data_IF_039004995756
#
_entry.id   IF_039004995756
#
_cell.length_a   1.000
_cell.length_b   1.000
_cell.length_c   1.000
_cell.angle_alpha   90.00
_cell.angle_beta   90.00
_cell.angle_gamma   90.00
#
_symmetry.space_group_name_H-M   'P 1'
#
loop_
_entity.id
_entity.type
_entity.pdbx_description
1 polymer ?
#
# COMPACT_ATOMS: atom_id res chain seq x y z
N UNK A 1 24.96 -3.45 -16.51
CA UNK A 1 24.76 -2.69 -15.28
C UNK A 1 23.65 -3.20 -14.85
N UNK A 2 23.54 -4.23 -13.21
CA UNK A 2 22.92 -4.87 -13.18
C UNK A 2 21.86 -3.59 -12.37
N UNK A 3 20.98 -3.94 -12.46
CA UNK A 3 18.92 -3.34 -12.11
C UNK A 3 19.23 -3.02 -10.78
N UNK A 4 19.63 -1.91 -9.83
CA UNK A 4 19.82 -1.48 -8.56
C UNK A 4 18.75 -0.90 -8.41
N UNK A 5 17.52 -0.59 -9.32
CA UNK A 5 16.48 0.20 -9.08
C UNK A 5 15.90 -1.05 -8.55
N UNK A 6 15.50 -2.40 -8.95
CA UNK A 6 14.69 -3.20 -8.39
C UNK A 6 14.26 -3.64 -6.54
N UNK A 7 15.92 -3.46 -6.36
CA UNK A 7 15.96 -3.99 -5.17
C UNK A 7 15.79 -2.17 -4.08
N UNK A 8 15.66 -1.65 -4.74
CA UNK A 8 15.81 -0.20 -3.56
C UNK A 8 14.25 0.05 -3.52
N UNK A 9 14.08 0.06 -4.96
CA UNK A 9 12.09 0.26 -4.71
C UNK A 9 11.28 -0.61 -4.10
N UNK A 10 12.19 -2.19 -4.15
CA UNK A 10 11.21 -2.65 -3.46
C UNK A 10 11.48 -2.62 -1.59
N UNK A 11 12.90 -2.52 -1.14
CA UNK A 11 12.93 -2.57 0.14
C UNK A 11 12.53 -1.15 0.39
N UNK A 12 12.17 0.05 -0.14
CA UNK A 12 11.75 0.92 0.76
C UNK A 12 9.92 1.19 0.80
N UNK A 13 9.73 1.01 -0.57
CA UNK A 13 7.88 0.17 -0.32
C UNK A 13 7.47 -0.61 0.43
N UNK A 14 8.39 -1.77 0.60
CA UNK A 14 7.84 -2.80 1.55
C UNK A 14 8.05 -2.19 3.00
N UNK A 15 8.83 -1.41 3.13
CA UNK A 15 9.47 -0.92 4.61
C UNK A 15 8.41 0.31 5.14
N UNK A 16 8.15 0.85 4.46
CA UNK A 16 7.08 1.94 4.19
C UNK A 16 5.45 1.16 4.50
N UNK A 17 5.02 0.08 4.20
CA UNK A 17 4.30 -0.48 4.45
C UNK A 17 4.03 -1.59 5.55
N UNK A 18 4.86 -1.65 6.08
CA UNK A 18 5.08 -2.83 6.86
C UNK A 18 5.34 -1.85 8.59
N UNK A 19 4.06 -1.09 8.75
CA UNK A 19 3.65 -0.94 10.19
C UNK A 19 2.35 -2.42 10.25
N UNK A 20 3.35 -2.69 11.19
CA UNK A 20 2.05 -4.35 11.48
C UNK A 20 0.51 -3.89 12.22
N UNK A 21 0.02 -3.59 11.35
CA UNK A 21 -1.44 -3.76 12.10
C UNK A 21 -1.59 -4.63 12.60
N UNK A 22 -2.30 -4.53 13.87
CA UNK A 22 -2.69 -5.73 14.85
C UNK A 22 -3.59 -5.66 15.25
N UNK A 23 -3.96 -7.07 16.18
CA UNK A 23 -5.43 -6.92 16.69
C UNK A 23 -5.81 -5.90 17.73
N UNK A 24 -4.18 -5.27 18.58
CA UNK A 24 -4.33 -4.14 19.31
C UNK A 24 -4.64 -2.96 18.56
N UNK A 25 -4.86 -2.65 17.09
CA UNK A 25 -4.75 -1.78 16.73
C UNK A 25 -6.66 -1.77 16.37
N UNK A 26 -7.15 -2.72 16.61
CA UNK A 26 -8.69 -2.58 16.45
C UNK A 26 -9.16 -2.72 17.96
N UNK A 27 -8.99 -1.75 19.35
CA UNK A 27 -9.16 -1.65 20.71
C UNK A 27 -10.09 -0.36 20.61
N UNK A 28 -9.78 0.63 19.97
CA UNK A 28 -10.48 1.87 20.10
C UNK A 28 -10.44 2.31 18.54
N UNK A 29 -11.65 3.43 18.35
CA UNK A 29 -11.38 4.25 17.24
C UNK A 29 -10.24 4.84 16.76
N UNK A 30 -9.95 5.78 18.13
CA UNK A 30 -8.70 6.13 17.98
C UNK A 30 -7.59 6.04 17.59
N UNK A 31 -7.14 4.12 17.94
CA UNK A 31 -6.30 3.49 17.56
C UNK A 31 -6.29 2.98 16.37
N UNK A 32 -7.12 2.75 15.54
CA UNK A 32 -8.09 2.49 14.26
C UNK A 32 -7.46 4.08 13.24
N UNK A 33 -7.92 4.75 13.79
CA UNK A 33 -7.45 6.09 13.22
C UNK A 33 -5.77 6.73 12.97
N UNK A 34 -4.90 6.40 14.06
CA UNK A 34 -4.15 6.56 13.73
C UNK A 34 -3.36 5.36 13.02
N UNK A 35 -3.91 4.53 13.22
CA UNK A 35 -3.15 3.68 12.39
C UNK A 35 -3.47 4.09 10.50
N UNK A 36 -4.56 3.80 10.37
CA UNK A 36 -5.23 4.18 9.33
C UNK A 36 -4.76 5.87 8.87
N UNK A 37 -3.86 6.58 9.58
CA UNK A 37 -3.14 7.83 9.23
C UNK A 37 -1.62 7.69 9.07
N UNK A 38 -1.60 6.70 9.44
CA UNK A 38 0.31 6.15 9.19
C UNK A 38 0.42 5.39 8.02
N UNK A 39 -0.80 4.52 8.00
CA UNK A 39 -0.93 3.99 6.46
C UNK A 39 -1.64 4.91 5.13
N UNK A 40 -2.35 5.92 5.35
CA UNK A 40 -1.87 7.21 4.29
C UNK A 40 -0.69 7.48 4.01
N UNK A 41 -0.15 7.74 5.12
CA UNK A 41 1.12 8.07 4.58
C UNK A 41 2.18 7.10 3.87
N UNK A 42 2.30 5.95 4.05
CA UNK A 42 2.65 4.90 3.14
C UNK A 42 2.13 4.50 1.75
N UNK A 43 0.88 4.83 1.84
CA UNK A 43 0.52 4.98 0.85
C UNK A 43 0.94 6.04 -0.19
N UNK A 44 1.32 6.99 0.70
CA UNK A 44 1.15 8.22 -0.54
C UNK A 44 2.83 8.42 -0.66
N UNK A 45 3.49 7.88 -0.09
CA UNK A 45 5.15 7.42 0.01
C UNK A 45 5.40 6.77 -1.40
N UNK A 46 4.15 5.54 -1.14
CA UNK A 46 4.05 4.75 -2.28
C UNK A 46 4.48 5.01 -3.30
N UNK A 47 2.90 6.20 -3.75
CA UNK A 47 3.16 6.60 -4.65
C UNK A 47 3.58 7.65 -5.44
N UNK A 48 4.10 8.61 -4.38
CA UNK A 48 5.47 9.22 -5.14
C UNK A 48 6.71 8.31 -5.86
N UNK A 49 7.17 7.65 -5.21
CA UNK A 49 8.27 6.77 -5.45
C UNK A 49 7.51 5.90 -6.58
N UNK A 50 6.85 5.50 -6.88
CA UNK A 50 5.57 4.52 -7.96
C UNK A 50 5.65 5.95 -9.04
N UNK A 51 5.58 6.78 -9.09
CA UNK A 51 5.66 8.13 -10.00
C UNK A 51 6.62 8.17 -10.54
N UNK A 52 7.72 8.62 -9.28
CA UNK A 52 9.22 8.66 -9.96
C UNK A 52 9.73 7.64 -10.98
N UNK A 53 9.81 6.50 -10.42
CA UNK A 53 9.94 5.48 -11.38
C UNK A 53 9.23 5.47 -12.85
N UNK A 54 7.86 5.85 -12.96
CA UNK A 54 7.04 5.76 -13.92
C UNK A 54 7.54 7.03 -14.45
N UNK A 55 8.26 8.13 -14.28
CA UNK A 55 8.74 9.00 -14.89
C UNK A 55 10.25 8.71 -15.60
N UNK A 56 10.94 7.64 -15.10
CA UNK A 56 11.83 7.25 -15.82
C UNK A 56 11.72 6.18 -16.29
N UNK A 57 10.08 5.78 -17.03
CA UNK A 57 9.45 4.92 -17.74
C UNK A 57 10.51 4.53 -18.91
N UNK A 58 11.37 5.93 -19.92
CA UNK A 58 12.17 5.44 -21.09
C UNK A 58 12.99 4.49 -20.99
N UNK A 59 14.12 4.45 -19.83
CA UNK A 59 14.58 3.12 -19.34
C UNK A 59 14.16 1.98 -19.46
N UNK A 60 13.11 1.83 -18.68
CA UNK A 60 12.44 0.52 -18.15
C UNK A 60 12.00 -0.44 -19.15
N UNK A 61 12.15 -1.65 -19.40
CA UNK A 61 11.71 -2.94 -20.19
C UNK A 61 10.26 -2.92 -20.19
N UNK A 62 9.39 -3.11 -21.00
CA UNK A 62 8.21 -3.20 -21.33
C UNK A 62 7.63 -3.95 -20.20
N UNK A 63 8.26 -5.36 -19.64
CA UNK A 63 7.39 -6.02 -18.97
C UNK A 63 7.69 -5.29 -17.79
N UNK A 64 7.97 -4.20 -17.47
CA UNK A 64 7.94 -3.24 -16.00
C UNK A 64 6.66 -2.40 -16.16
N UNK A 65 6.75 -1.89 -17.19
CA UNK A 65 5.28 -1.11 -17.16
C UNK A 65 4.15 -1.33 -17.04
N UNK A 66 3.87 -2.97 -17.83
CA UNK A 66 2.72 -4.05 -17.11
C UNK A 66 2.39 -3.94 -15.85
N UNK A 67 3.70 -4.14 -15.12
CA UNK A 67 3.51 -4.31 -13.52
C UNK A 67 3.61 -3.01 -12.72
N UNK A 68 4.10 -1.98 -13.00
CA UNK A 68 4.03 -0.72 -12.38
C UNK A 68 3.15 -0.31 -12.43
N UNK A 69 1.59 -0.51 -13.87
CA UNK A 69 0.62 0.59 -13.84
C UNK A 69 -0.47 -0.65 -13.44
N UNK A 70 -0.53 -1.80 -12.84
CA UNK A 70 -1.07 -2.87 -12.19
C UNK A 70 -1.06 -2.35 -10.85
N UNK A 71 0.50 -1.96 -10.43
CA UNK A 71 0.74 -1.13 -9.16
C UNK A 71 0.10 -0.24 -8.50
N UNK A 72 -0.04 0.56 -9.80
CA UNK A 72 -0.32 2.22 -9.74
C UNK A 72 -2.31 1.89 -9.72
N UNK A 73 -2.74 1.20 -10.06
CA UNK A 73 -4.29 0.81 -9.72
C UNK A 73 -4.68 0.30 -8.59
N UNK A 74 -3.73 -0.51 -8.07
CA UNK A 74 -3.94 -1.14 -7.07
C UNK A 74 -4.11 -0.37 -5.78
N UNK A 75 -2.86 0.48 -5.90
CA UNK A 75 -2.89 1.67 -4.49
C UNK A 75 -3.98 2.75 -4.78
N UNK A 76 -4.50 2.84 -5.90
CA UNK A 76 -5.44 3.41 -5.83
C UNK A 76 -7.09 2.92 -5.89
N UNK A 77 -7.22 1.81 -5.87
CA UNK A 77 -8.20 0.86 -5.47
C UNK A 77 -7.94 0.73 -3.84
N UNK A 78 -6.83 0.47 -3.21
CA UNK A 78 -6.21 0.96 -1.76
C UNK A 78 -7.11 2.07 -0.89
N UNK A 79 -6.51 2.82 -1.77
CA UNK A 79 -7.25 4.59 -1.06
C UNK A 79 -7.93 5.05 -0.78
N UNK A 80 -8.67 4.65 -2.20
CA UNK A 80 -10.70 4.78 -2.11
C UNK A 80 -10.99 3.57 -0.83
N UNK A 81 -10.77 1.96 -1.05
CA UNK A 81 -11.24 1.33 0.04
C UNK A 81 -11.32 1.80 1.46
N UNK A 82 -9.38 2.04 1.78
CA UNK A 82 -9.33 2.51 3.29
C UNK A 82 -10.16 4.04 3.93
N UNK A 83 -10.60 4.84 2.74
CA UNK A 83 -11.16 6.06 3.07
C UNK A 83 -12.77 5.67 3.04
N UNK A 84 -12.83 4.64 2.53
CA UNK A 84 -14.83 4.50 2.42
C UNK A 84 -14.83 3.45 4.02
N UNK A 85 -13.66 2.63 4.39
CA UNK A 85 -13.69 2.11 5.81
C UNK A 85 -13.22 3.21 7.00
N UNK A 86 -12.49 3.93 6.26
CA UNK A 86 -12.61 5.08 7.55
C UNK A 86 -14.13 5.73 7.90
N UNK A 87 -14.92 6.27 6.51
CA UNK A 87 -16.00 6.64 6.51
C UNK A 87 -16.78 6.20 7.65
N UNK A 88 -17.10 4.31 7.34
CA UNK A 88 -17.73 3.54 7.81
C UNK A 88 -17.38 3.57 9.30
N UNK A 89 -16.41 3.57 9.35
CA UNK A 89 -15.69 3.63 10.98
C UNK A 89 -16.31 5.13 11.76
N UNK A 90 -16.21 6.11 11.00
CA UNK A 90 -16.47 7.76 12.06
C UNK A 90 -17.47 7.79 11.79
N UNK A 91 -18.58 7.23 10.84
CA UNK A 91 -19.96 7.06 11.38
C UNK A 91 -20.66 5.65 12.35
N UNK A 92 -19.54 4.72 12.30
CA UNK A 92 -20.38 3.84 13.38
C UNK A 92 -21.19 2.91 12.69
N UNK A 93 -21.16 3.25 11.71
CA UNK A 93 -21.83 2.23 10.11
C UNK A 93 -21.19 0.55 9.96
N UNK A 94 -19.97 0.48 10.75
CA UNK A 94 -19.37 -0.66 10.71
C UNK A 94 -18.31 -1.27 12.26
N UNK A 95 -18.65 -2.58 12.77
CA UNK A 95 -18.57 -2.74 13.29
C UNK A 95 -15.97 -2.79 13.62
N UNK A 96 -15.91 -2.39 14.66
CA UNK A 96 -14.64 -2.10 14.97
C UNK A 96 -13.21 -3.34 14.14
N UNK A 97 -13.73 -5.01 15.41
CA UNK A 97 -13.21 -5.61 14.97
C UNK A 97 -13.26 -5.94 13.33
N UNK A 98 -14.74 -5.86 12.75
CA UNK A 98 -14.63 -6.07 11.16
C UNK A 98 -13.94 -5.08 10.60
N UNK A 99 -14.07 -3.82 10.69
CA UNK A 99 -13.16 -2.95 9.86
C UNK A 99 -11.73 -2.93 10.11
N UNK A 100 -10.93 -3.58 11.62
CA UNK A 100 -9.96 -3.84 11.38
C UNK A 100 -9.57 -5.32 10.36
N UNK A 101 -10.02 -6.41 10.91
CA UNK A 101 -10.19 -7.42 9.46
C UNK A 101 -9.94 -7.24 8.12
N UNK A 102 -10.85 -6.42 7.69
CA UNK A 102 -10.67 -5.31 6.34
C UNK A 102 -9.51 -4.63 6.46
N UNK A 103 -8.79 -3.88 7.11
CA UNK A 103 -7.97 -2.90 6.74
C UNK A 103 -6.53 -4.28 6.71
N UNK A 104 -6.66 -5.35 7.89
CA UNK A 104 -5.65 -6.08 7.84
C UNK A 104 -5.29 -6.92 6.56
N UNK A 105 -6.37 -7.39 5.85
CA UNK A 105 -6.51 -7.92 4.34
C UNK A 105 -6.44 -7.12 3.55
N UNK A 106 -6.35 -5.61 3.57
CA UNK A 106 -6.40 -4.69 2.33
C UNK A 106 -4.41 -4.54 2.73
N UNK A 107 -3.85 -4.54 3.85
CA UNK A 107 -2.41 -4.31 4.16
C UNK A 107 -1.81 -5.55 3.55
N UNK A 108 -2.33 -6.37 3.64
CA UNK A 108 -1.27 -7.94 3.49
C UNK A 108 -1.45 -8.05 2.09
N UNK A 109 -2.68 -7.69 1.26
CA UNK A 109 -3.03 -7.93 -0.31
C UNK A 109 -1.93 -6.67 -0.74
N UNK A 110 -2.37 -5.30 -0.13
CA UNK A 110 -1.16 -4.41 -0.81
C UNK A 110 0.30 -5.09 -0.74
N UNK A 111 0.54 -5.63 0.30
CA UNK A 111 2.39 -5.99 0.72
C UNK A 111 2.48 -7.51 -0.73
N UNK A 112 1.77 -7.98 -0.61
CA UNK A 112 1.42 -8.79 -1.65
C UNK A 112 1.70 -8.67 -3.33
N UNK A 113 0.97 -7.31 -3.83
CA UNK A 113 1.24 -6.52 -5.06
C UNK A 113 2.57 -6.02 -5.34
N UNK A 114 2.91 -5.38 -4.16
CA UNK A 114 4.41 -4.76 -3.91
C UNK A 114 5.08 -5.87 -4.36
N UNK A 115 4.92 -6.84 -3.41
CA UNK A 115 5.97 -7.84 -3.59
C UNK A 115 6.21 -8.41 -5.52
N UNK A 116 4.70 -8.66 -5.83
CA UNK A 116 4.40 -9.51 -7.11
C UNK A 116 5.37 -8.46 -8.16
N UNK A 117 5.07 -7.40 -8.19
CA UNK A 117 5.98 -5.79 -8.84
C UNK A 117 7.54 -5.59 -8.54
N UNK A 118 7.94 -5.83 -7.24
CA UNK A 118 9.47 -6.05 -6.86
C UNK A 118 9.51 -7.28 -7.50
N UNK A 119 9.11 -8.65 -7.40
CA UNK A 119 9.60 -9.85 -8.14
C UNK A 119 10.01 -10.33 -9.70
N UNK A 120 8.88 -9.02 -10.14
CA UNK A 120 8.84 -9.12 -12.03
C UNK A 120 10.29 -7.76 -11.98
N UNK A 121 10.39 -7.30 -11.32
CA UNK A 121 11.20 -5.98 -11.55
C UNK A 121 12.38 -6.34 -11.28
N UNK A 122 13.14 -7.34 -10.42
CA UNK A 122 14.18 -8.29 -10.48
C UNK A 122 14.86 -9.15 -11.29
#
# INVERSE_FOLDING_TARGET
>A
MKLILGSCLAAILIASVVCPYTEADCKTKAAFSAKATQLTTAITGAQQQLDTVMAQKAQLPAQYQTALTKLQTDLKTFKTNKESLNSKVQSGKIDLPTACQQALTMVEQLKTDLQAVTQAAG
#
